data_IF_119696870646
#
_entry.id   IF_119696870646
#
_cell.length_a   1.000
_cell.length_b   1.000
_cell.length_c   1.000
_cell.angle_alpha   90.00
_cell.angle_beta   90.00
_cell.angle_gamma   90.00
#
_symmetry.space_group_name_H-M   'P 1'
#
loop_
_entity.id
_entity.type
_entity.pdbx_description
1 polymer ?
#
# COMPACT_ATOMS: atom_id res chain seq x y z
N UNK A 1 20.59 14.89 12.92
CA UNK A 1 19.28 15.56 13.06
C UNK A 1 18.32 14.65 13.66
N UNK A 2 17.71 15.21 14.02
CA UNK A 2 16.49 14.03 14.51
C UNK A 2 15.61 12.73 13.58
N UNK A 3 15.98 11.34 14.13
CA UNK A 3 15.12 10.15 13.41
C UNK A 3 13.60 10.97 13.26
N UNK A 4 12.82 10.35 12.44
CA UNK A 4 11.74 10.49 12.52
C UNK A 4 10.86 9.51 11.42
N UNK A 5 9.97 9.39 11.43
CA UNK A 5 9.09 8.52 10.86
C UNK A 5 7.65 8.99 10.76
N UNK A 6 6.54 8.46 9.99
CA UNK A 6 5.21 9.05 9.62
C UNK A 6 4.50 7.53 10.00
N UNK A 7 3.49 7.82 11.20
CA UNK A 7 2.31 6.62 11.30
C UNK A 7 0.94 7.17 11.25
N UNK A 8 0.84 6.13 11.20
CA UNK A 8 -1.14 6.26 11.63
C UNK A 8 -1.67 6.14 12.76
N UNK A 9 -2.41 7.18 13.62
CA UNK A 9 -3.01 6.75 14.99
C UNK A 9 -3.37 5.68 15.00
N UNK A 10 -3.15 4.44 16.23
CA UNK A 10 -3.68 3.56 16.85
C UNK A 10 -5.26 3.70 17.28
N UNK A 11 -6.03 4.86 16.96
CA UNK A 11 -7.56 4.72 17.51
C UNK A 11 -8.48 4.17 16.66
N UNK A 12 -9.24 3.15 16.75
CA UNK A 12 -10.05 2.41 16.25
C UNK A 12 -11.15 3.93 15.03
N UNK A 13 -11.08 4.62 15.24
CA UNK A 13 -11.54 5.84 14.18
C UNK A 13 -10.88 5.90 13.33
N UNK A 14 -9.21 5.56 13.29
CA UNK A 14 -8.13 5.55 11.99
C UNK A 14 -8.01 4.66 11.71
N UNK A 15 -8.45 3.10 11.80
CA UNK A 15 -8.42 2.00 11.44
C UNK A 15 -8.18 1.59 9.85
N UNK A 16 -9.44 2.72 9.64
CA UNK A 16 -10.20 2.17 8.12
C UNK A 16 -9.34 3.13 7.18
N UNK A 17 -8.17 4.12 7.61
CA UNK A 17 -7.14 5.33 7.13
C UNK A 17 -5.50 4.65 6.36
N UNK A 18 -5.55 3.95 7.51
CA UNK A 18 -4.10 3.14 8.02
C UNK A 18 -3.46 2.88 5.89
N UNK A 19 -4.50 3.05 4.60
CA UNK A 19 -4.69 2.96 3.88
C UNK A 19 -3.49 3.99 3.33
N UNK A 20 -3.69 5.17 3.78
CA UNK A 20 -3.46 6.66 3.44
C UNK A 20 -1.99 7.07 3.62
N UNK A 21 -1.49 5.97 4.41
CA UNK A 21 -0.17 6.19 4.73
C UNK A 21 0.66 6.94 3.94
N UNK A 22 1.01 6.62 2.73
CA UNK A 22 1.78 7.18 1.47
C UNK A 22 1.41 8.62 1.53
N UNK A 23 -0.14 8.94 1.50
CA UNK A 23 -0.58 10.52 1.57
C UNK A 23 -0.35 11.14 2.30
N UNK A 24 0.01 11.00 3.73
CA UNK A 24 0.40 11.40 4.51
C UNK A 24 1.90 11.68 4.17
N UNK A 25 3.49 10.87 3.60
CA UNK A 25 3.99 11.21 2.87
C UNK A 25 4.04 12.12 2.22
N UNK A 26 3.11 11.66 0.94
CA UNK A 26 3.19 13.12 0.01
C UNK A 26 2.72 14.35 0.44
N UNK A 27 1.70 14.87 1.58
CA UNK A 27 1.55 15.69 2.63
C UNK A 27 2.38 16.74 2.54
N UNK A 28 3.58 15.95 3.64
CA UNK A 28 4.47 16.06 4.05
C UNK A 28 5.32 17.19 2.64
N UNK A 29 5.74 15.87 1.96
CA UNK A 29 6.34 16.48 0.60
C UNK A 29 6.12 17.60 -0.15
N UNK A 30 4.96 17.98 0.04
CA UNK A 30 3.98 18.91 -0.75
C UNK A 30 4.36 20.39 0.24
N UNK A 31 4.32 19.82 1.31
CA UNK A 31 4.81 21.25 2.24
C UNK A 31 6.81 21.76 2.46
N UNK A 32 7.41 21.01 1.45
CA UNK A 32 8.60 21.05 1.13
C UNK A 32 9.86 20.02 2.04
N UNK A 33 9.00 18.64 2.55
CA UNK A 33 10.41 17.80 2.82
C UNK A 33 10.50 16.92 1.48
N UNK A 34 11.88 17.33 1.20
CA UNK A 34 12.11 15.90 0.25
C UNK A 34 11.69 14.94 0.04
N UNK A 35 11.17 14.56 -1.53
CA UNK A 35 10.60 13.40 -2.13
C UNK A 35 11.31 12.04 -1.63
N UNK A 36 12.34 11.76 -1.32
CA UNK A 36 13.56 10.75 -0.82
C UNK A 36 13.04 10.63 0.75
N UNK A 37 12.87 11.50 1.54
CA UNK A 37 12.55 11.54 2.92
C UNK A 37 11.07 11.16 3.39
N UNK A 38 10.96 11.73 2.56
CA UNK A 38 9.21 11.61 2.76
C UNK A 38 8.79 10.18 2.36
N UNK A 39 9.26 9.47 1.54
CA UNK A 39 9.20 7.79 0.79
C UNK A 39 10.17 7.14 2.04
N UNK A 40 11.29 7.77 2.73
CA UNK A 40 12.07 6.97 3.79
C UNK A 40 11.48 6.75 5.12
N UNK A 41 10.32 8.09 5.25
CA UNK A 41 9.80 8.33 6.64
C UNK A 41 8.23 6.93 6.75
N UNK A 42 8.15 6.59 5.79
CA UNK A 42 7.15 5.25 5.61
C UNK A 42 8.08 4.10 5.59
N UNK A 43 9.51 4.27 5.07
CA UNK A 43 9.91 2.50 4.93
C UNK A 43 10.80 2.59 5.71
N UNK A 44 12.22 3.03 5.75
CA UNK A 44 13.51 2.54 6.05
C UNK A 44 13.43 2.92 7.22
N UNK A 45 12.90 4.51 7.68
CA UNK A 45 13.05 4.94 9.04
C UNK A 45 12.09 4.66 9.97
N UNK A 46 10.89 4.05 9.29
CA UNK A 46 10.45 3.33 10.62
C UNK A 46 11.40 1.67 11.18
N UNK A 47 11.84 1.65 10.61
CA UNK A 47 12.43 0.24 10.34
C UNK A 47 13.97 0.32 11.24
N UNK A 48 14.62 1.48 11.15
CA UNK A 48 15.74 1.89 11.98
C UNK A 48 15.01 2.48 13.17
N UNK A 49 14.21 2.91 13.08
CA UNK A 49 13.60 3.58 15.16
C UNK A 49 13.24 2.00 15.63
N UNK A 50 12.58 1.02 14.93
CA UNK A 50 12.44 -0.21 15.63
C UNK A 50 13.64 -1.21 15.46
N UNK A 51 14.89 -1.17 14.88
CA UNK A 51 15.79 -1.77 15.11
C UNK A 51 15.92 -2.86 14.24
N UNK A 52 15.02 -2.99 13.22
CA UNK A 52 14.88 -3.97 12.41
C UNK A 52 15.37 -3.82 10.89
N UNK A 53 15.86 -2.81 10.73
CA UNK A 53 16.15 -2.28 9.59
C UNK A 53 17.37 -3.31 8.92
N UNK A 54 17.92 -4.10 9.63
CA UNK A 54 19.03 -5.22 9.11
C UNK A 54 18.06 -6.11 7.95
N UNK A 55 17.30 -6.27 8.65
CA UNK A 55 15.71 -7.32 7.63
C UNK A 55 15.10 -6.58 6.81
N UNK A 56 14.27 -5.26 7.09
CA UNK A 56 13.57 -4.95 6.25
C UNK A 56 13.76 -3.30 6.16
N UNK A 57 12.40 -2.64 4.79
CA UNK A 57 12.96 -1.18 4.93
C UNK A 57 13.20 -0.68 3.89
N UNK A 58 13.93 -1.44 3.42
CA UNK A 58 15.06 -0.93 1.93
C UNK A 58 15.30 -2.50 1.18
N UNK A 59 15.33 -1.98 -0.48
CA UNK A 59 15.85 -3.20 -1.37
C UNK A 59 16.94 -3.22 -1.53
N UNK A 60 17.66 -4.07 -0.33
CA UNK A 60 18.93 -4.03 0.17
C UNK A 60 19.50 -5.98 -0.21
N UNK A 61 20.59 -6.63 -0.82
CA UNK A 61 20.81 -7.90 -0.47
C UNK A 61 20.55 -8.78 0.74
N UNK A 62 20.41 -9.66 1.18
CA UNK A 62 20.53 -9.92 2.46
C UNK A 62 19.46 -9.50 3.62
N UNK A 63 18.46 -8.80 2.76
CA UNK A 63 17.26 -8.42 3.03
C UNK A 63 16.09 -9.45 3.10
N UNK A 64 15.20 -9.54 3.80
CA UNK A 64 13.80 -10.05 3.46
C UNK A 64 13.20 -9.50 2.51
N UNK A 65 12.90 -10.50 1.55
CA UNK A 65 12.12 -9.84 0.11
C UNK A 65 10.38 -9.96 0.63
N UNK A 66 10.57 -8.67 1.56
CA UNK A 66 9.02 -7.90 1.68
C UNK A 66 9.26 -6.49 1.42
N UNK A 67 8.40 -6.91 0.07
CA UNK A 67 7.92 -5.13 -0.68
C UNK A 67 6.95 -5.08 -1.43
N UNK A 68 6.68 -4.43 -2.75
CA UNK A 68 5.55 -4.28 -3.26
C UNK A 68 6.22 -3.67 -4.19
N UNK A 69 5.17 -3.59 -5.84
CA UNK A 69 5.55 -3.40 -7.13
C UNK A 69 4.35 -2.22 -7.16
N UNK A 70 4.57 -1.52 -7.45
CA UNK A 70 3.73 -0.45 -7.85
C UNK A 70 3.74 0.29 -9.61
N UNK A 71 2.49 0.79 -10.69
CA UNK A 71 2.60 0.90 -11.89
C UNK A 71 2.99 2.84 -11.53
N UNK A 72 3.68 3.24 -10.90
CA UNK A 72 3.72 4.80 -10.50
C UNK A 72 4.39 4.69 -9.20
N UNK A 73 4.56 5.89 -8.70
CA UNK A 73 5.04 7.17 -7.90
C UNK A 73 3.71 6.61 -6.78
N UNK A 74 4.42 5.67 -5.55
CA UNK A 74 3.33 5.35 -4.00
C UNK A 74 3.08 6.52 -3.24
N UNK A 75 3.41 7.61 -3.58
CA UNK A 75 2.93 9.10 -2.87
C UNK A 75 1.93 9.75 -3.69
N UNK A 76 1.86 9.15 -5.39
CA UNK A 76 0.99 9.78 -5.71
C UNK A 76 -0.67 8.90 -5.44
N UNK A 77 -1.81 9.72 -6.04
CA UNK A 77 -3.24 9.23 -5.81
C UNK A 77 -3.27 8.06 -6.40
N UNK A 78 -3.46 8.52 -7.97
CA UNK A 78 -3.82 7.25 -9.32
C UNK A 78 -2.73 5.89 -8.96
N UNK A 79 -1.68 5.83 -8.40
CA UNK A 79 -0.75 4.94 -8.26
C UNK A 79 -1.05 3.66 -7.57
N UNK A 80 -1.43 2.65 -8.22
CA UNK A 80 -1.72 1.44 -7.82
C UNK A 80 -0.91 0.30 -7.50
N UNK A 81 -1.06 -0.40 -6.41
CA UNK A 81 0.19 -2.14 -6.06
C UNK A 81 -0.64 -2.94 -6.98
N UNK A 82 0.61 -2.89 -7.60
CA UNK A 82 0.09 -4.62 -8.90
C UNK A 82 0.24 -5.74 -7.91
N UNK A 83 1.59 -5.77 -7.39
CA UNK A 83 1.92 -6.98 -6.50
C UNK A 83 2.34 -6.88 -5.39
N UNK A 84 2.73 -7.58 -4.33
CA UNK A 84 3.42 -7.72 -2.53
C UNK A 84 3.82 -8.82 -2.98
N UNK A 85 5.03 -8.93 -1.34
CA UNK A 85 5.49 -10.10 -1.63
C UNK A 85 6.07 -9.71 0.14
N UNK A 86 5.98 -10.97 1.39
CA UNK A 86 6.30 -10.76 2.65
C UNK A 86 7.14 -11.92 2.63
N UNK A 87 8.40 -11.80 3.03
CA UNK A 87 9.52 -12.71 2.73
C UNK A 87 9.32 -13.47 1.81
N UNK A 88 9.38 -12.99 0.64
CA UNK A 88 9.56 -13.82 -0.48
C UNK A 88 8.18 -14.27 -1.15
N UNK A 89 7.10 -14.40 -0.38
CA UNK A 89 6.36 -15.09 -0.48
C UNK A 89 4.92 -13.91 -1.31
N UNK A 90 4.15 -14.36 -2.15
CA UNK A 90 3.63 -13.59 -2.63
C UNK A 90 2.01 -12.98 -2.05
N UNK A 91 1.69 -11.97 -1.87
CA UNK A 91 0.45 -11.64 -1.00
C UNK A 91 -0.79 -11.45 -2.32
N UNK A 92 -2.15 -11.83 -1.50
CA UNK A 92 -3.01 -11.85 -2.04
C UNK A 92 -3.13 -9.95 -1.89
N UNK A 93 -3.44 -9.62 -2.97
CA UNK A 93 -4.29 -7.73 -3.19
C UNK A 93 -5.33 -8.18 -3.27
N UNK A 94 -6.35 -9.36 -3.09
CA UNK A 94 -8.02 -9.55 -3.34
C UNK A 94 -8.57 -8.35 -1.76
N UNK A 95 -9.54 -7.68 -1.94
CA UNK A 95 -10.16 -7.29 -1.09
C UNK A 95 -11.69 -7.67 -1.31
N UNK A 96 -12.50 -7.52 -0.62
CA UNK A 96 -13.67 -7.59 -0.67
C UNK A 96 -14.74 -6.71 -1.28
N UNK A 97 -14.25 -5.79 -1.73
CA UNK A 97 -14.86 -5.00 -3.24
C UNK A 97 -14.31 -5.45 -4.01
N UNK A 98 -13.87 -5.89 -4.35
CA UNK A 98 -13.43 -6.54 -5.81
C UNK A 98 -13.76 -7.99 -6.02
N UNK A 99 -14.24 -8.34 -4.18
CA UNK A 99 -14.39 -10.09 -4.46
C UNK A 99 -16.14 -9.50 -4.84
N UNK A 100 -16.45 -8.80 -4.06
CA UNK A 100 -17.77 -8.31 -4.15
C UNK A 100 -18.06 -8.08 -5.94
N UNK A 101 -17.03 -6.95 -6.48
CA UNK A 101 -17.58 -6.38 -7.91
C UNK A 101 -17.85 -7.71 -8.54
N UNK A 102 -16.72 -8.54 -8.96
CA UNK A 102 -16.84 -9.67 -9.64
C UNK A 102 -18.11 -10.69 -9.57
N UNK A 103 -18.68 -11.20 -8.21
CA UNK A 103 -19.71 -11.66 -8.03
C UNK A 103 -20.56 -11.02 -8.53
N UNK A 104 -21.57 -9.62 -8.59
CA UNK A 104 -22.20 -8.55 -9.08
C UNK A 104 -22.32 -8.43 -10.62
N UNK A 105 -20.55 -8.29 -11.31
CA UNK A 105 -20.79 -8.13 -12.87
C UNK A 105 -21.15 -9.54 -13.17
N UNK A 106 -21.04 -10.93 -12.68
CA UNK A 106 -21.48 -12.35 -13.51
C UNK A 106 -22.70 -11.96 -13.40
N UNK A 107 -23.18 -11.97 -12.00
CA UNK A 107 -24.53 -11.77 -12.00
C UNK A 107 -25.37 -11.01 -13.18
N UNK A 108 -25.40 -9.51 -13.16
CA UNK A 108 -25.56 -9.07 -14.21
C UNK A 108 -25.69 -9.37 -15.53
N UNK A 109 -24.57 -9.79 -15.85
CA UNK A 109 -24.40 -10.41 -17.18
C UNK A 109 -24.81 -11.78 -17.94
N UNK A 110 -25.62 -13.10 -16.44
CA UNK A 110 -26.17 -13.70 -16.58
C UNK A 110 -27.46 -13.22 -16.92
N UNK A 111 -28.27 -12.23 -15.96
CA UNK A 111 -29.53 -11.66 -16.12
C UNK A 111 -29.27 -11.07 -17.44
N UNK A 112 -28.64 -10.26 -18.23
CA UNK A 112 -28.47 -9.80 -19.20
C UNK A 112 -28.90 -10.60 -20.53
N UNK A 113 -28.36 -12.11 -20.29
CA UNK A 113 -28.19 -12.79 -21.33
C UNK A 113 -29.72 -13.79 -21.50
N UNK A 114 -30.15 -13.62 -20.02
CA UNK A 114 -31.28 -14.50 -20.04
C UNK A 114 -32.64 -14.17 -20.41
N UNK A 115 -32.57 -12.55 -20.31
CA UNK A 115 -33.00 -11.23 -21.28
C UNK A 115 -33.43 -11.16 -22.35
N UNK A 116 -31.73 -11.61 -23.42
CA UNK A 116 -31.59 -11.60 -24.62
C UNK A 116 -32.49 -13.16 -25.27
N UNK A 117 -32.71 -14.17 -24.68
CA UNK A 117 -33.56 -14.88 -25.13
C UNK A 117 -34.70 -15.34 -24.96
N UNK A 118 -35.40 -14.53 -24.30
CA UNK A 118 -37.29 -14.38 -23.84
C UNK A 118 -37.36 -13.17 -24.86
#
# INVERSE_FOLDING_TARGET
>A
GVKFCISNSESPFQTPHIRNLPYYAAKAASYGLPWDKALRSITLAPAEILGIDDNVGSLEQGKDATLFIANGDILEIPTLVEMAFIKGRRVDLGDRHKTLNRKYRKKYQQKKMENLYK
#
